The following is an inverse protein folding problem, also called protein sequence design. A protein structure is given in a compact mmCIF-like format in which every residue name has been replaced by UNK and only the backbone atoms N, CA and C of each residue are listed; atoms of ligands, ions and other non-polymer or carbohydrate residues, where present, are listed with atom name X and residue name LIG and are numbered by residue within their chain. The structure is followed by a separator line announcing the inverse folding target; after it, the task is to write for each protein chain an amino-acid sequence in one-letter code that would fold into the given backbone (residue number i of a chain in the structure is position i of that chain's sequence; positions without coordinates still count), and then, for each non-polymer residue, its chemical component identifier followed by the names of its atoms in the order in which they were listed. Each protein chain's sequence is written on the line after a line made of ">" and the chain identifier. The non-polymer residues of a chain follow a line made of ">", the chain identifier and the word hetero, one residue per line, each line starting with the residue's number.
data_IF_098957265175
#
_entry.id   IF_098957265175
#
_cell.length_a   1.000
_cell.length_b   1.000
_cell.length_c   1.000
_cell.angle_alpha   90.00
_cell.angle_beta   90.00
_cell.angle_gamma   90.00
#
_symmetry.space_group_name_H-M   'P 1'
#
loop_
_entity.id
_entity.type
_entity.pdbx_description
1 polymer ?
#
# COMPACT_ATOMS: atom_id res chain seq x y z
N UNK A 1 15.33 -36.78 16.48
CA UNK A 1 13.99 -36.96 16.29
C UNK A 1 13.99 -35.90 14.96
N UNK A 2 12.79 -36.36 14.03
CA UNK A 2 12.78 -35.40 13.29
C UNK A 2 11.95 -33.71 13.53
N UNK A 3 11.61 -32.94 13.21
CA UNK A 3 11.33 -31.63 13.51
C UNK A 3 9.73 -32.10 13.56
N UNK A 4 8.88 -32.88 12.56
CA UNK A 4 7.41 -32.94 12.98
C UNK A 4 6.99 -33.42 14.01
N UNK A 5 7.94 -34.36 14.48
CA UNK A 5 7.95 -35.10 15.75
C UNK A 5 8.21 -34.91 16.72
N UNK A 6 8.89 -33.88 16.99
CA UNK A 6 9.24 -32.55 18.04
C UNK A 6 8.28 -31.77 18.57
N UNK A 7 7.13 -31.35 17.51
CA UNK A 7 6.53 -30.43 18.02
C UNK A 7 4.98 -31.58 18.02
N UNK A 8 5.00 -32.76 17.72
CA UNK A 8 3.77 -33.60 17.47
C UNK A 8 2.66 -33.39 16.00
N UNK A 9 3.71 -32.90 14.96
CA UNK A 9 2.91 -32.85 13.46
C UNK A 9 3.05 -33.62 12.98
N UNK A 10 1.91 -34.10 12.20
CA UNK A 10 1.50 -35.01 11.22
C UNK A 10 2.61 -34.47 9.66
N UNK A 11 2.49 -33.21 9.47
CA UNK A 11 3.25 -32.35 8.41
C UNK A 11 3.28 -30.86 8.72
N UNK A 12 3.78 -30.48 7.70
CA UNK A 12 4.38 -29.11 7.99
C UNK A 12 3.27 -28.04 8.01
N UNK A 13 3.17 -27.25 9.04
CA UNK A 13 2.02 -26.20 9.05
C UNK A 13 1.92 -25.38 8.30
N UNK A 14 3.08 -24.47 7.93
CA UNK A 14 3.12 -23.57 6.97
C UNK A 14 4.33 -23.36 6.08
N UNK A 15 3.82 -24.60 5.18
CA UNK A 15 4.36 -24.64 3.61
C UNK A 15 4.26 -23.82 2.92
N UNK A 16 5.12 -22.97 1.77
CA UNK A 16 4.91 -21.80 0.99
C UNK A 16 4.09 -22.06 -0.06
N UNK A 17 4.24 -23.41 -0.81
CA UNK A 17 2.91 -23.89 -1.99
C UNK A 17 1.83 -23.51 -1.40
N UNK A 18 0.86 -23.17 -2.52
CA UNK A 18 0.01 -22.76 -2.39
C UNK A 18 -1.15 -24.25 -2.35
N UNK A 19 -1.93 -24.73 -0.84
CA UNK A 19 -2.51 -25.95 -0.72
C UNK A 19 -3.97 -25.33 -0.30
N UNK A 20 -4.83 -26.27 -1.17
CA UNK A 20 -6.50 -25.58 -0.35
C UNK A 20 -6.42 -26.59 0.83
N UNK A 21 -5.78 -27.66 1.20
CA UNK A 21 -6.21 -28.31 2.33
C UNK A 21 -5.67 -27.88 3.54
N UNK A 22 -5.24 -26.48 3.27
CA UNK A 22 -4.60 -25.20 4.39
C UNK A 22 -5.23 -23.98 4.15
N UNK A 23 -6.44 -24.34 3.16
CA UNK A 23 -6.93 -22.46 3.10
C UNK A 23 -7.64 -22.40 4.14
N UNK A 24 -7.33 -20.62 5.06
CA UNK A 24 -8.16 -20.40 6.05
C UNK A 24 -9.14 -19.47 5.27
N UNK A 25 -10.40 -19.95 5.61
CA UNK A 25 -11.53 -19.08 5.16
C UNK A 25 -12.03 -17.58 5.60
N UNK A 26 -11.11 -16.45 6.00
CA UNK A 26 -11.29 -15.36 6.06
C UNK A 26 -12.22 -14.55 5.63
N UNK A 27 -13.37 -14.02 6.22
CA UNK A 27 -14.43 -13.36 5.74
C UNK A 27 -14.28 -12.67 4.66
N UNK A 28 -13.20 -12.24 4.10
CA UNK A 28 -12.83 -11.25 3.00
C UNK A 28 -12.32 -12.25 1.80
N UNK A 29 -11.96 -14.12 2.39
CA UNK A 29 -11.40 -14.63 1.08
C UNK A 29 -13.04 -15.15 1.20
N UNK A 30 -13.74 -15.50 2.01
CA UNK A 30 -15.28 -15.80 1.35
C UNK A 30 -16.26 -14.70 0.35
N UNK A 31 -15.96 -13.63 1.19
CA UNK A 31 -16.60 -12.67 0.11
C UNK A 31 -16.14 -12.82 -1.27
N UNK A 32 -14.88 -12.72 -1.57
CA UNK A 32 -14.34 -12.70 -2.87
C UNK A 32 -14.45 -13.92 -3.47
N UNK A 33 -14.75 -15.12 -2.96
CA UNK A 33 -15.33 -16.78 -3.39
C UNK A 33 -16.70 -16.15 -3.94
N UNK A 34 -17.19 -15.44 -2.94
CA UNK A 34 -18.64 -15.38 -3.07
C UNK A 34 -18.98 -14.50 -4.42
N UNK A 35 -18.51 -13.48 -4.65
CA UNK A 35 -17.98 -12.37 -5.73
C UNK A 35 -17.96 -13.10 -7.40
N UNK A 36 -17.03 -14.31 -7.32
CA UNK A 36 -16.53 -14.89 -8.45
C UNK A 36 -17.80 -15.94 -8.94
N UNK A 37 -17.69 -16.57 -7.89
CA UNK A 37 -19.67 -17.40 -8.17
C UNK A 37 -20.89 -17.36 -8.64
N UNK A 38 -20.89 -15.81 -7.80
CA UNK A 38 -22.20 -14.72 -8.87
C UNK A 38 -21.61 -14.10 -10.06
N UNK A 39 -20.36 -13.82 -10.51
CA UNK A 39 -19.92 -12.92 -11.88
C UNK A 39 -20.37 -14.71 -12.37
N UNK A 40 -19.98 -15.88 -12.42
CA UNK A 40 -20.33 -17.17 -12.88
C UNK A 40 -21.91 -17.24 -13.25
N UNK A 41 -22.56 -17.30 -12.31
CA UNK A 41 -23.52 -17.69 -12.53
C UNK A 41 -24.36 -16.83 -13.35
N UNK A 42 -24.33 -15.17 -13.03
CA UNK A 42 -25.05 -13.75 -13.85
C UNK A 42 -24.45 -13.54 -15.07
N UNK A 43 -23.48 -14.64 -15.58
CA UNK A 43 -22.51 -14.51 -16.99
C UNK A 43 -22.28 -13.02 -16.86
N UNK A 44 -21.34 -12.61 -15.95
CA UNK A 44 -20.88 -11.56 -15.96
C UNK A 44 -19.58 -11.62 -17.26
N UNK A 45 -19.34 -10.42 -17.44
CA UNK A 45 -17.88 -10.44 -18.92
C UNK A 45 -16.71 -10.36 -18.07
N UNK A 46 -16.58 -9.29 -17.15
CA UNK A 46 -14.96 -9.30 -16.63
C UNK A 46 -15.17 -9.39 -14.91
N UNK A 47 -14.44 -9.84 -14.12
CA UNK A 47 -14.30 -10.35 -13.04
C UNK A 47 -12.60 -9.77 -12.62
N UNK A 48 -12.29 -8.66 -11.84
CA UNK A 48 -11.11 -7.97 -11.16
C UNK A 48 -10.77 -8.62 -9.98
N UNK A 49 -9.66 -9.28 -9.82
CA UNK A 49 -9.20 -9.49 -8.22
C UNK A 49 -7.81 -9.10 -8.14
N UNK A 50 -7.91 -8.26 -6.79
CA UNK A 50 -6.20 -7.64 -6.83
C UNK A 50 -5.95 -7.70 -5.52
N UNK A 51 -4.82 -7.81 -4.99
CA UNK A 51 -3.86 -7.78 -4.25
C UNK A 51 -2.74 -7.75 -4.11
N UNK A 52 -1.92 -7.67 -3.08
CA UNK A 52 -0.54 -7.91 -2.81
C UNK A 52 0.33 -9.18 -3.19
N UNK A 53 1.51 -9.34 -3.38
CA UNK A 53 2.10 -10.53 -3.22
C UNK A 53 1.86 -11.34 -1.90
N UNK A 54 1.05 -12.41 -2.08
CA UNK A 54 1.51 -13.35 -0.57
C UNK A 54 -0.27 -13.76 -0.30
N UNK A 55 -0.97 -13.02 -0.48
CA UNK A 55 -2.42 -12.30 0.25
C UNK A 55 -3.29 -13.65 0.19
N UNK A 56 -3.06 -14.78 -1.08
CA UNK A 56 -3.70 -16.02 -1.04
C UNK A 56 -4.38 -15.56 -2.47
N UNK A 57 -3.94 -15.21 -3.64
CA UNK A 57 -4.98 -14.66 -4.64
C UNK A 57 -4.78 -16.31 -5.80
N UNK A 58 -3.63 -16.48 -5.91
CA UNK A 58 -3.58 -18.04 -6.48
C UNK A 58 -4.40 -19.07 -5.57
N UNK A 59 -4.36 -19.56 -4.44
CA UNK A 59 -5.22 -20.44 -3.59
C UNK A 59 -6.23 -19.93 -3.56
N UNK A 60 -7.20 -18.92 -3.63
CA UNK A 60 -8.46 -18.69 -4.21
C UNK A 60 -9.07 -18.81 -6.08
N UNK A 61 -8.09 -18.68 -6.51
CA UNK A 61 -7.92 -19.35 -7.73
C UNK A 61 -8.35 -21.00 -7.91
N UNK A 62 -7.17 -21.43 -7.47
CA UNK A 62 -7.45 -23.24 -7.10
C UNK A 62 -8.76 -23.34 -6.67
N UNK A 63 -9.38 -22.69 -5.63
CA UNK A 63 -10.56 -23.08 -4.79
C UNK A 63 -11.85 -23.01 -5.87
N UNK A 64 -11.96 -22.04 -6.53
CA UNK A 64 -12.64 -21.25 -7.28
C UNK A 64 -12.84 -22.49 -9.14
N UNK A 65 -11.36 -23.13 -8.95
CA UNK A 65 -11.37 -23.45 -10.70
C UNK A 65 -12.19 -24.94 -9.82
N UNK A 66 -11.95 -25.48 -9.01
CA UNK A 66 -12.35 -26.99 -8.44
C UNK A 66 -13.31 -26.56 -7.67
N UNK A 67 -14.23 -25.58 -7.72
CA UNK A 67 -16.12 -25.75 -7.39
C UNK A 67 -16.55 -26.28 -8.87
N UNK A 68 -15.97 -24.84 -9.98
CA UNK A 68 -16.39 -24.84 -11.21
C UNK A 68 -15.91 -25.60 -12.09
N UNK A 69 -14.34 -26.42 -11.82
CA UNK A 69 -14.52 -27.64 -12.92
C UNK A 69 -15.44 -29.04 -14.11
N UNK A 70 -15.59 -28.76 -13.42
CA UNK A 70 -17.43 -30.21 -13.58
C UNK A 70 -18.19 -29.27 -14.13
N UNK A 71 -18.46 -28.14 -13.90
CA UNK A 71 -20.17 -27.02 -14.50
C UNK A 71 -19.39 -26.48 -15.63
N UNK A 72 -18.07 -25.86 -15.58
CA UNK A 72 -17.23 -25.09 -17.04
C UNK A 72 -15.93 -25.73 -17.79
N UNK A 73 -15.91 -24.95 -18.63
CA UNK A 73 -14.65 -25.21 -19.24
C UNK A 73 -13.71 -24.64 -18.88
N UNK A 74 -12.27 -24.42 -18.39
CA UNK A 74 -11.93 -23.24 -17.41
C UNK A 74 -10.27 -23.74 -18.30
N UNK A 75 -10.04 -21.95 -19.00
CA UNK A 75 -8.54 -22.03 -19.31
C UNK A 75 -7.94 -20.80 -18.33
N UNK A 76 -6.24 -21.39 -17.96
CA UNK A 76 -5.60 -20.97 -16.57
C UNK A 76 -4.37 -20.69 -17.10
N UNK A 77 -4.14 -19.14 -17.44
CA UNK A 77 -2.75 -18.82 -17.86
C UNK A 77 -2.26 -18.12 -16.85
N UNK A 78 -0.78 -18.96 -16.17
CA UNK A 78 -0.20 -18.75 -15.66
C UNK A 78 0.89 -17.61 -15.54
N UNK A 79 1.44 -17.97 -17.05
CA UNK A 79 2.47 -16.82 -17.36
C UNK A 79 2.33 -15.88 -18.70
N UNK A 80 1.52 -14.87 -18.29
CA UNK A 80 1.03 -14.04 -19.04
C UNK A 80 1.61 -12.90 -20.00
N UNK A 81 3.39 -13.49 -19.88
CA UNK A 81 4.30 -13.11 -20.75
C UNK A 81 4.17 -12.99 -22.49
N UNK A 82 3.02 -12.40 -23.02
CA UNK A 82 2.35 -13.41 -24.72
C UNK A 82 1.99 -12.13 -25.26
N UNK A 83 2.27 -12.18 -26.46
CA UNK A 83 2.04 -11.57 -27.77
C UNK A 83 0.14 -11.52 -27.03
N UNK A 84 -0.47 -10.92 -27.75
CA UNK A 84 -1.69 -10.97 -28.19
C UNK A 84 -2.61 -12.04 -29.08
N UNK A 85 -1.26 -12.91 -30.38
CA UNK A 85 -1.66 -13.75 -30.79
C UNK A 85 -1.52 -15.25 -29.97
N UNK A 86 -0.21 -15.02 -29.46
CA UNK A 86 0.25 -16.63 -28.41
C UNK A 86 -1.13 -16.24 -27.37
N UNK A 87 -1.26 -15.51 -26.80
CA UNK A 87 -2.79 -15.58 -25.56
C UNK A 87 -3.84 -15.99 -26.30
N UNK A 88 -4.06 -15.67 -27.37
CA UNK A 88 -5.10 -16.48 -27.88
C UNK A 88 -4.48 -17.99 -28.47
N UNK A 89 -3.66 -18.33 -28.83
CA UNK A 89 -2.93 -19.46 -29.11
C UNK A 89 -2.99 -20.19 -27.73
N UNK A 90 -2.82 -19.48 -26.52
CA UNK A 90 -2.71 -20.16 -25.26
C UNK A 90 -3.92 -20.57 -24.59
N UNK A 91 -4.84 -19.96 -24.77
CA UNK A 91 -6.29 -20.30 -24.19
C UNK A 91 -7.16 -21.37 -25.07
N UNK A 92 -7.00 -21.08 -26.64
CA UNK A 92 -7.34 -22.36 -27.05
C UNK A 92 -6.35 -24.19 -26.95
N UNK A 93 -5.39 -23.70 -26.59
CA UNK A 93 -4.72 -25.10 -26.47
C UNK A 93 -5.13 -25.79 -24.77
N UNK A 94 -5.38 -24.43 -23.98
CA UNK A 94 -5.74 -25.01 -22.24
C UNK A 94 -7.28 -25.24 -22.77
N UNK A 95 -7.89 -24.74 -23.77
CA UNK A 95 -9.51 -25.48 -23.50
C UNK A 95 -8.78 -26.69 -24.64
N UNK A 96 -8.36 -27.18 -24.64
CA UNK A 96 -8.09 -28.58 -25.82
C UNK A 96 -8.60 -28.33 -27.36
N UNK A 97 -9.03 -27.43 -27.80
CA UNK A 97 -9.00 -27.15 -29.00
C UNK A 97 -8.24 -26.28 -30.14
N UNK A 98 -8.00 -27.77 -30.25
CA UNK A 98 -6.75 -28.00 -31.35
C UNK A 98 -6.90 -27.39 -32.86
N UNK A 99 -5.93 -26.77 -33.48
CA UNK A 99 -5.88 -25.79 -34.69
C UNK A 99 -4.91 -26.19 -35.43
N UNK A 100 -4.46 -26.55 -36.54
CA UNK A 100 -3.75 -26.42 -37.61
C UNK A 100 -2.99 -25.12 -38.12
N UNK A 101 -4.14 -24.31 -37.74
CA UNK A 101 -3.81 -23.03 -38.35
C UNK A 101 -3.42 -21.72 -37.59
N UNK A 102 -2.41 -21.12 -37.93
CA UNK A 102 -1.95 -19.65 -37.28
C UNK A 102 -2.66 -18.30 -37.63
N UNK A 103 -3.69 -18.80 -38.43
CA UNK A 103 -4.47 -17.78 -39.02
C UNK A 103 -5.61 -17.02 -37.42
N UNK A 104 -5.16 -15.72 -37.03
CA UNK A 104 -6.27 -15.19 -36.38
C UNK A 104 -7.38 -14.88 -36.52
N UNK A 105 -8.56 -15.00 -37.62
CA UNK A 105 -9.30 -14.52 -37.68
C UNK A 105 -10.43 -16.21 -38.01
N UNK A 106 -9.61 -17.78 -38.30
CA UNK A 106 -9.82 -18.65 -38.40
C UNK A 106 -9.65 -19.55 -36.71
N UNK A 107 -8.88 -18.80 -35.90
CA UNK A 107 -9.09 -19.15 -34.39
C UNK A 107 -9.98 -18.70 -33.80
N UNK A 108 -10.50 -17.29 -34.08
CA UNK A 108 -11.45 -16.45 -33.40
C UNK A 108 -12.68 -17.38 -33.70
N UNK A 109 -13.14 -17.50 -35.21
CA UNK A 109 -14.27 -18.29 -35.68
C UNK A 109 -14.14 -19.61 -34.61
N UNK A 110 -13.27 -20.49 -34.90
CA UNK A 110 -13.41 -21.86 -34.11
C UNK A 110 -13.64 -21.64 -32.77
N UNK A 111 -12.99 -20.74 -31.84
CA UNK A 111 -13.23 -20.10 -30.45
C UNK A 111 -15.01 -19.99 -30.72
N UNK A 112 -15.14 -19.17 -31.11
CA UNK A 112 -16.75 -18.31 -31.22
C UNK A 112 -17.63 -19.75 -31.61
N UNK A 113 -17.10 -20.86 -32.32
CA UNK A 113 -18.10 -21.95 -32.88
C UNK A 113 -18.14 -22.71 -31.20
N UNK A 114 -16.97 -22.95 -30.83
CA UNK A 114 -16.84 -23.99 -29.19
C UNK A 114 -17.54 -22.93 -28.10
N UNK A 115 -17.56 -21.69 -27.92
CA UNK A 115 -18.71 -21.02 -27.05
C UNK A 115 -20.08 -21.11 -26.98
N UNK A 116 -20.40 -21.37 -28.28
CA UNK A 116 -22.05 -21.50 -29.25
C UNK A 116 -22.11 -22.67 -28.50
N UNK A 117 -21.27 -23.59 -28.79
CA UNK A 117 -21.44 -25.27 -28.28
C UNK A 117 -21.32 -25.23 -27.01
N UNK A 118 -20.85 -25.01 -26.55
CA UNK A 118 -20.70 -24.71 -24.87
C UNK A 118 -21.88 -24.00 -24.35
N UNK A 119 -22.02 -23.16 -24.82
CA UNK A 119 -23.53 -22.79 -24.58
C UNK A 119 -24.85 -23.28 -24.47
N UNK A 120 -25.06 -24.20 -25.67
CA UNK A 120 -25.99 -25.23 -25.69
C UNK A 120 -25.78 -25.89 -25.07
N UNK A 121 -24.72 -26.86 -24.55
CA UNK A 121 -24.70 -27.64 -23.63
C UNK A 121 -24.78 -27.31 -21.93
N UNK A 122 -24.98 -26.10 -21.84
CA UNK A 122 -25.10 -25.41 -20.56
C UNK A 122 -24.10 -25.22 -19.73
N UNK A 123 -23.17 -25.23 -20.73
CA UNK A 123 -21.44 -25.31 -19.80
C UNK A 123 -21.01 -23.86 -19.98
N UNK A 124 -20.34 -23.06 -18.64
CA UNK A 124 -19.88 -21.82 -18.83
C UNK A 124 -18.21 -21.87 -19.41
N UNK A 125 -17.84 -20.75 -20.14
CA UNK A 125 -16.00 -21.29 -20.48
C UNK A 125 -15.72 -19.44 -19.71
N UNK A 126 -14.73 -20.09 -19.13
CA UNK A 126 -14.41 -19.19 -18.15
C UNK A 126 -12.37 -18.79 -18.29
N UNK A 127 -12.10 -17.61 -18.79
CA UNK A 127 -10.65 -17.58 -18.75
C UNK A 127 -10.07 -16.74 -17.56
N UNK A 128 -9.30 -17.52 -16.90
CA UNK A 128 -8.55 -17.13 -15.90
C UNK A 128 -7.15 -16.83 -16.02
N UNK A 129 -6.85 -15.50 -15.50
CA UNK A 129 -5.25 -14.76 -16.16
C UNK A 129 -4.89 -14.57 -15.00
N UNK A 130 -4.15 -15.41 -13.94
CA UNK A 130 -3.06 -15.13 -12.92
C UNK A 130 -2.13 -13.95 -13.41
N UNK A 131 -1.76 -13.40 -12.35
CA UNK A 131 -0.98 -12.32 -12.43
C UNK A 131 -0.82 -11.41 -13.85
N UNK A 132 -2.14 -10.90 -14.04
CA UNK A 132 -2.53 -10.12 -15.21
C UNK A 132 -1.88 -8.73 -15.36
N UNK A 133 -1.19 -8.30 -14.27
CA UNK A 133 -0.14 -6.85 -14.05
C UNK A 133 1.39 -7.43 -15.19
N UNK A 134 1.25 -8.74 -15.32
CA UNK A 134 2.29 -8.88 -16.86
C UNK A 134 2.06 -8.62 -18.09
N UNK A 135 0.22 -9.29 -18.20
CA UNK A 135 0.34 -8.66 -19.90
C UNK A 135 0.51 -7.70 -20.52
N UNK A 136 0.62 -7.35 -21.90
CA UNK A 136 0.71 -5.97 -22.68
C UNK A 136 -0.51 -5.35 -22.78
N UNK A 137 -0.68 -3.97 -22.70
CA UNK A 137 -2.08 -3.45 -23.34
C UNK A 137 -2.29 -3.85 -24.29
N UNK A 138 -1.87 -4.29 -25.58
CA UNK A 138 -2.23 -5.45 -26.53
C UNK A 138 -3.46 -6.80 -26.48
N UNK A 139 -2.70 -7.62 -25.28
CA UNK A 139 -2.92 -8.46 -25.04
C UNK A 139 -4.29 -8.48 -23.70
N UNK A 140 -4.23 -7.11 -22.93
CA UNK A 140 -5.53 -6.89 -22.51
C UNK A 140 -7.07 -6.46 -23.49
N UNK A 141 -6.43 -6.07 -24.65
CA UNK A 141 -7.06 -5.32 -25.61
C UNK A 141 -7.71 -6.54 -26.14
N UNK A 142 -6.68 -7.18 -26.13
CA UNK A 142 -7.42 -9.07 -26.99
C UNK A 142 -8.22 -9.68 -26.16
N UNK A 143 -8.17 -9.89 -24.73
CA UNK A 143 -9.24 -10.21 -24.01
C UNK A 143 -10.86 -9.04 -24.36
N UNK A 144 -10.21 -7.87 -24.15
CA UNK A 144 -11.66 -6.92 -24.19
C UNK A 144 -12.34 -7.44 -25.97
N UNK A 145 -11.63 -8.17 -26.55
CA UNK A 145 -12.32 -8.13 -27.79
C UNK A 145 -12.83 -9.59 -28.27
N UNK A 146 -12.16 -10.61 -27.70
CA UNK A 146 -12.76 -11.66 -27.25
C UNK A 146 -14.08 -11.34 -25.96
N UNK A 147 -14.64 -10.75 -25.50
CA UNK A 147 -15.59 -10.57 -24.27
C UNK A 147 -17.12 -10.36 -25.30
N UNK A 148 -16.46 -9.81 -26.41
CA UNK A 148 -17.59 -9.57 -27.72
C UNK A 148 -17.86 -10.62 -28.01
N UNK A 149 -17.49 -11.77 -28.17
CA UNK A 149 -18.10 -13.17 -28.39
C UNK A 149 -19.35 -13.20 -27.21
N UNK A 150 -20.79 -12.71 -27.68
CA UNK A 150 -21.90 -13.11 -27.05
C UNK A 150 -22.89 -13.45 -28.12
N UNK A 151 -24.36 -13.90 -27.86
CA UNK A 151 -25.60 -13.78 -28.32
C UNK A 151 -26.36 -12.97 -28.21
N UNK A 152 -27.47 -12.50 -28.57
CA UNK A 152 -28.66 -11.92 -28.56
C UNK A 152 -29.04 -11.78 -26.94
N UNK A 153 -28.94 -12.55 -26.13
CA UNK A 153 -29.16 -12.75 -25.17
C UNK A 153 -28.13 -12.99 -23.92
N UNK A 154 -27.07 -13.47 -23.92
CA UNK A 154 -26.58 -13.85 -23.09
C UNK A 154 -24.66 -13.67 -23.57
N UNK A 155 -23.66 -13.33 -22.49
CA UNK A 155 -22.47 -13.36 -22.74
C UNK A 155 -21.69 -15.19 -22.79
N UNK A 156 -20.83 -15.33 -23.50
CA UNK A 156 -20.75 -16.64 -23.80
C UNK A 156 -19.44 -16.69 -22.98
N UNK A 157 -18.25 -16.04 -22.69
CA UNK A 157 -17.20 -15.96 -22.04
C UNK A 157 -17.04 -14.75 -21.16
N UNK A 158 -16.61 -15.96 -19.64
CA UNK A 158 -16.56 -15.13 -18.45
C UNK A 158 -14.85 -14.70 -18.04
N UNK A 159 -14.47 -13.79 -18.06
CA UNK A 159 -13.29 -13.23 -17.94
C UNK A 159 -12.65 -12.74 -16.45
N UNK A 160 -11.84 -13.74 -15.98
CA UNK A 160 -11.31 -13.06 -14.31
C UNK A 160 -9.67 -12.60 -14.44
N UNK A 161 -9.57 -11.25 -14.08
CA UNK A 161 -8.28 -11.28 -14.41
C UNK A 161 -7.51 -11.02 -12.78
N UNK A 162 -6.35 -11.42 -12.79
CA UNK A 162 -6.12 -11.44 -11.41
C UNK A 162 -4.72 -10.75 -11.04
N UNK A 163 -4.68 -9.88 -10.27
CA UNK A 163 -3.50 -9.14 -10.27
C UNK A 163 -2.82 -8.67 -8.85
N UNK A 164 -1.59 -7.63 -8.74
CA UNK A 164 -1.35 -6.95 -8.21
C UNK A 164 -1.88 -5.13 -7.94
N UNK A 165 -1.90 -4.53 -7.52
CA UNK A 165 -1.81 -3.32 -7.60
C UNK A 165 -1.84 -2.68 -9.03
N UNK A 166 -0.51 -2.53 -9.32
CA UNK A 166 -0.33 -2.21 -10.33
C UNK A 166 -0.89 -2.39 -11.77
N UNK A 167 -2.01 -4.03 -11.67
CA UNK A 167 -2.85 -3.52 -12.48
C UNK A 167 -3.75 -3.06 -12.73
N UNK A 168 -4.69 -2.49 -11.43
CA UNK A 168 -5.94 -1.75 -11.10
C UNK A 168 -5.31 -0.13 -11.75
N UNK A 169 -3.76 0.55 -11.03
CA UNK A 169 -3.38 1.37 -12.25
C UNK A 169 -2.94 1.81 -13.48
N UNK A 170 -3.02 0.54 -14.16
CA UNK A 170 -3.37 0.64 -15.44
C UNK A 170 -4.19 0.39 -16.36
N UNK A 171 -5.36 -0.18 -15.44
CA UNK A 171 -6.63 -0.21 -16.26
C UNK A 171 -7.35 0.88 -16.23
N UNK A 172 -6.86 2.05 -15.05
CA UNK A 172 -7.59 3.24 -14.84
C UNK A 172 -6.66 4.35 -16.40
N UNK A 173 -5.83 4.09 -17.21
CA UNK A 173 -4.95 4.75 -17.84
C UNK A 173 -6.20 4.61 -19.46
N UNK A 174 -5.47 5.62 -20.40
CA UNK A 174 -6.65 6.35 -21.14
C UNK A 174 -6.55 4.92 -22.05
N UNK A 175 -5.56 4.44 -22.66
CA UNK A 175 -5.26 3.46 -23.25
C UNK A 175 -6.12 1.81 -23.12
N UNK A 176 -6.65 1.87 -21.94
CA UNK A 176 -7.42 0.70 -21.15
C UNK A 176 -8.73 0.76 -20.86
N UNK A 177 -9.13 2.48 -20.82
CA UNK A 177 -10.25 2.83 -19.91
C UNK A 177 -11.94 1.82 -20.29
N UNK A 178 -12.17 1.51 -21.99
CA UNK A 178 -13.03 0.41 -22.67
C UNK A 178 -12.95 -0.76 -21.60
N UNK A 179 -11.49 -1.23 -21.38
CA UNK A 179 -11.52 -2.95 -20.63
C UNK A 179 -11.66 -2.24 -19.49
N UNK A 180 -11.49 -1.33 -18.73
CA UNK A 180 -11.75 -0.76 -16.91
C UNK A 180 -13.68 -0.77 -16.75
N UNK A 181 -14.31 0.15 -17.73
CA UNK A 181 -15.29 -0.01 -17.91
C UNK A 181 -16.25 -0.94 -18.00
N UNK A 182 -15.31 -2.24 -18.67
CA UNK A 182 -15.86 -3.62 -18.78
C UNK A 182 -16.11 -4.73 -17.18
N UNK A 183 -15.65 -4.61 -16.24
CA UNK A 183 -14.96 -5.10 -15.16
C UNK A 183 -16.46 -4.50 -14.38
N UNK A 184 -17.28 -5.48 -13.88
CA UNK A 184 -18.41 -5.61 -13.15
C UNK A 184 -18.21 -5.80 -12.25
N UNK A 185 -17.14 -7.21 -11.47
CA UNK A 185 -16.86 -7.28 -10.17
C UNK A 185 -15.60 -6.93 -10.23
N UNK A 186 -15.18 -6.45 -8.78
CA UNK A 186 -13.70 -5.97 -8.51
C UNK A 186 -13.61 -6.31 -6.86
N UNK A 187 -12.95 -7.06 -6.55
CA UNK A 187 -12.54 -7.86 -5.80
C UNK A 187 -10.92 -7.45 -4.88
N UNK A 188 -10.59 -6.91 -3.41
CA UNK A 188 -9.62 -6.78 -3.26
C UNK A 188 -9.30 -7.79 -2.18
N UNK A 189 -7.85 -8.05 -2.46
CA UNK A 189 -7.20 -9.08 -1.01
C UNK A 189 -6.22 -8.31 -0.84
N UNK A 190 -6.76 -7.76 0.83
CA UNK A 190 -5.85 -7.43 2.20
C UNK A 190 -5.57 -8.22 2.84
N UNK A 191 -4.23 -8.30 3.55
CA UNK A 191 -3.52 -8.35 4.32
C UNK A 191 -4.76 -9.06 5.82
N UNK A 192 -4.68 -10.22 6.28
CA UNK A 192 -5.21 -10.03 7.29
C UNK A 192 -4.93 -9.48 8.92
N UNK A 193 -6.20 -9.79 9.23
CA UNK A 193 -5.91 -8.34 10.54
C UNK A 193 -5.26 -8.65 11.75
N UNK A 194 -5.09 -8.95 12.51
CA UNK A 194 -3.85 -9.40 13.81
C UNK A 194 -5.14 -10.64 14.44
N UNK A 195 -5.97 -10.14 14.66
CA UNK A 195 -7.11 -11.66 14.64
C UNK A 195 -7.02 -12.40 14.00
N UNK A 196 -7.73 -12.55 12.49
CA UNK A 196 -7.45 -13.26 11.37
C UNK A 196 -6.17 -13.70 11.31
N UNK A 197 -4.96 -13.28 11.73
CA UNK A 197 -3.66 -13.92 11.68
C UNK A 197 -3.31 -14.72 12.72
N UNK A 198 -3.67 -14.47 14.20
CA UNK A 198 -3.89 -15.46 15.72
C UNK A 198 -5.08 -17.03 14.64
N UNK A 199 -6.29 -16.28 14.38
CA UNK A 199 -6.57 -17.79 14.03
C UNK A 199 -6.20 -18.00 13.09
N UNK A 200 -5.31 -17.50 11.53
CA UNK A 200 -4.77 -18.36 10.68
C UNK A 200 -3.68 -19.44 11.40
N UNK A 201 -3.06 -18.76 12.24
CA UNK A 201 -1.98 -19.03 13.10
C UNK A 201 -2.25 -20.62 14.28
N UNK A 202 -3.15 -20.77 14.48
CA UNK A 202 -3.78 -21.91 14.96
C UNK A 202 -4.68 -22.69 13.98
N UNK A 203 -5.38 -22.00 12.81
CA UNK A 203 -5.82 -22.87 12.30
C UNK A 203 -5.47 -24.01 11.57
N UNK A 204 -3.50 -23.63 11.05
CA UNK A 204 -2.73 -24.40 9.97
C UNK A 204 -2.00 -25.55 11.42
N UNK A 205 -1.92 -24.81 12.34
CA UNK A 205 -1.32 -25.82 13.41
C UNK A 205 -2.19 -27.19 14.28
N UNK A 206 -3.68 -26.54 13.86
CA UNK A 206 -4.38 -28.03 14.26
C UNK A 206 -4.74 -28.80 12.81
N UNK A 207 -4.94 -27.91 11.96
CA UNK A 207 -5.09 -28.87 10.48
C UNK A 207 -3.69 -29.70 10.49
N UNK A 208 -2.23 -29.38 10.74
CA UNK A 208 -1.24 -30.60 10.98
C UNK A 208 -0.86 -31.26 11.95
N UNK A 209 -2.17 -31.57 12.77
CA UNK A 209 -2.50 -32.49 13.73
C UNK A 209 -2.16 -32.46 15.31
N UNK A 210 -1.61 -31.45 15.43
CA UNK A 210 -1.75 -30.79 16.84
C UNK A 210 -1.96 -29.68 17.22
N UNK A 211 -2.91 -29.31 18.69
CA UNK A 211 -3.44 -28.23 18.84
C UNK A 211 -2.62 -26.52 18.70
N UNK A 212 -3.21 -25.72 19.05
CA UNK A 212 -2.42 -24.36 19.30
C UNK A 212 -1.30 -24.28 20.34
N UNK A 213 -1.18 -25.03 21.04
CA UNK A 213 -0.28 -24.54 22.30
C UNK A 213 1.74 -24.63 21.94
N UNK A 214 1.82 -24.02 20.43
CA UNK A 214 3.16 -23.78 19.87
C UNK A 214 3.34 -22.59 20.11
N UNK A 215 2.48 -21.94 19.72
CA UNK A 215 2.99 -20.42 19.54
C UNK A 215 1.38 -20.04 20.45
N UNK A 216 1.82 -18.93 21.58
CA UNK A 216 1.29 -18.09 22.41
C UNK A 216 0.29 -16.88 21.28
N UNK A 217 -0.20 -15.88 22.52
CA UNK A 217 -1.00 -14.71 21.69
C UNK A 217 -0.24 -13.82 21.72
N UNK A 218 1.03 -13.54 22.15
CA UNK A 218 2.16 -12.78 22.49
C UNK A 218 3.13 -12.93 20.81
N UNK A 219 2.84 -14.12 20.60
CA UNK A 219 3.93 -14.83 19.53
C UNK A 219 2.92 -14.20 18.60
N UNK A 220 2.14 -14.77 18.32
CA UNK A 220 1.31 -14.53 17.21
C UNK A 220 1.03 -13.43 17.08
N UNK A 221 0.82 -12.16 18.13
CA UNK A 221 0.55 -11.65 17.73
C UNK A 221 2.00 -10.34 17.02
N UNK A 222 3.03 -10.76 17.60
CA UNK A 222 4.61 -10.65 16.96
C UNK A 222 4.39 -11.39 15.49
N UNK A 223 4.16 -12.18 15.63
CA UNK A 223 4.70 -12.66 14.17
C UNK A 223 3.17 -11.69 13.26
N UNK A 224 1.99 -11.54 13.80
CA UNK A 224 1.41 -10.43 12.64
C UNK A 224 2.14 -8.80 12.40
N UNK A 225 2.56 -8.57 13.24
CA UNK A 225 3.58 -7.26 13.48
C UNK A 225 4.36 -7.08 12.36
N UNK A 226 5.04 -8.13 12.06
CA UNK A 226 6.72 -8.26 10.98
C UNK A 226 6.03 -8.81 10.14
N UNK A 227 4.95 -9.58 9.61
CA UNK A 227 4.34 -10.26 8.39
C UNK A 227 3.52 -9.18 7.66
N UNK A 228 3.33 -7.98 8.55
CA UNK A 228 1.93 -7.40 8.10
C UNK A 228 0.90 -7.68 8.31
N UNK A 229 0.51 -9.01 7.95
CA UNK A 229 -0.72 -9.51 7.86
C UNK A 229 -0.73 -10.24 6.80
N UNK A 230 0.61 -10.71 6.00
CA UNK A 230 0.88 -11.29 4.64
C UNK A 230 0.71 -12.69 5.03
N UNK A 231 -0.06 -13.49 4.28
CA UNK A 231 -0.04 -15.19 5.01
C UNK A 231 1.13 -15.54 4.33
N UNK A 232 1.69 -15.19 2.97
CA UNK A 232 3.25 -16.05 2.99
C UNK A 232 4.04 -15.79 3.55
N UNK A 233 4.33 -14.31 4.47
CA UNK A 233 5.16 -14.01 5.75
C UNK A 233 5.03 -14.58 6.58
N UNK A 234 3.57 -14.44 7.27
CA UNK A 234 2.89 -14.95 8.36
C UNK A 234 3.62 -16.30 8.22
N UNK A 235 3.70 -17.02 7.13
CA UNK A 235 3.92 -18.76 6.59
C UNK A 235 5.67 -18.73 7.28
N UNK A 236 6.29 -17.62 6.51
CA UNK A 236 7.98 -18.04 6.46
C UNK A 236 8.39 -17.58 7.53
N UNK A 237 8.09 -16.34 8.51
CA UNK A 237 7.62 -16.22 9.57
C UNK A 237 7.64 -17.19 10.95
N UNK A 238 6.95 -17.97 10.85
CA UNK A 238 6.05 -19.04 11.62
C UNK A 238 7.22 -20.28 11.53
N UNK A 239 7.52 -20.74 10.34
CA UNK A 239 7.78 -22.08 10.00
C UNK A 239 9.46 -21.94 10.60
N UNK A 240 10.13 -20.53 10.19
CA UNK A 240 11.41 -20.24 10.59
C UNK A 240 11.69 -20.08 12.50
N UNK A 241 10.61 -19.49 13.12
CA UNK A 241 10.45 -19.26 14.18
C UNK A 241 10.42 -20.02 15.32
N UNK A 242 9.92 -21.66 14.56
CA UNK A 242 9.50 -23.44 14.82
C UNK A 242 10.94 -23.72 14.50
N UNK A 243 11.84 -23.56 13.52
CA UNK A 243 12.89 -24.30 13.25
C UNK A 243 14.18 -23.59 14.19
N UNK A 244 13.83 -22.43 14.95
CA UNK A 244 14.46 -22.03 15.68
C UNK A 244 14.52 -22.24 16.65
N UNK A 245 13.18 -22.81 17.40
CA UNK A 245 12.91 -23.28 18.33
C UNK A 245 12.90 -24.96 18.68
N UNK A 246 13.51 -25.76 17.58
CA UNK A 246 13.78 -26.68 17.53
C UNK A 246 15.27 -27.29 17.71
N UNK A 247 15.88 -26.08 16.73
CA UNK A 247 17.42 -26.08 17.13
C UNK A 247 17.71 -25.47 19.15
N UNK A 248 16.82 -24.74 19.36
CA UNK A 248 17.04 -24.73 21.03
C UNK A 248 16.26 -25.59 21.50
N UNK A 249 15.76 -27.01 21.01
CA UNK A 249 14.78 -27.71 21.91
C UNK A 249 13.58 -27.17 22.85
N UNK A 250 13.15 -26.43 22.38
CA UNK A 250 12.19 -25.31 22.91
C UNK A 250 10.44 -26.16 22.22
N UNK A 251 9.65 -26.34 22.74
CA UNK A 251 8.51 -26.76 22.42
C UNK A 251 7.56 -25.68 22.11
N UNK A 252 7.95 -24.52 22.57
CA UNK A 252 7.06 -23.55 22.69
C UNK A 252 7.53 -21.87 21.86
N UNK A 253 6.88 -21.83 20.89
CA UNK A 253 7.48 -20.70 20.47
C UNK A 253 8.20 -19.18 21.40
N UNK A 254 8.79 -18.80 21.70
CA UNK A 254 9.31 -17.72 22.48
C UNK A 254 9.55 -15.86 21.67
N UNK A 255 9.19 -15.17 22.16
CA UNK A 255 9.51 -13.66 21.33
C UNK A 255 11.03 -13.94 20.85
N UNK A 256 11.65 -14.26 21.37
CA UNK A 256 13.21 -14.17 21.00
C UNK A 256 13.14 -15.09 19.45
N UNK A 257 12.50 -16.71 19.49
CA UNK A 257 12.42 -17.13 18.07
C UNK A 257 11.83 -16.36 16.88
N UNK A 258 10.59 -15.59 17.76
CA UNK A 258 10.17 -14.75 16.40
C UNK A 258 11.02 -14.00 15.97
N UNK A 259 11.65 -13.22 17.09
CA UNK A 259 12.72 -12.01 16.43
C UNK A 259 13.90 -12.56 15.80
N UNK A 260 14.52 -13.31 15.96
CA UNK A 260 15.41 -13.97 15.44
C UNK A 260 15.05 -14.55 14.30
N UNK A 261 14.29 -14.22 13.53
CA UNK A 261 13.75 -14.71 12.14
C UNK A 261 14.10 -14.00 11.40
N UNK A 262 13.93 -12.40 11.99
CA UNK A 262 14.41 -11.84 11.43
C UNK A 262 15.41 -11.24 10.10
N UNK A 263 16.66 -11.62 11.49
CA UNK A 263 18.06 -11.80 11.43
C UNK A 263 18.10 -13.22 9.89
N UNK A 264 17.72 -13.39 9.51
CA UNK A 264 17.33 -14.61 8.42
C UNK A 264 16.16 -14.37 7.45
N UNK A 265 15.98 -13.65 7.23
CA UNK A 265 14.95 -13.25 6.38
C UNK A 265 15.32 -11.81 5.36
N UNK A 266 16.52 -12.28 4.69
CA UNK A 266 17.04 -10.91 3.98
C UNK A 266 15.79 -10.18 2.77
N UNK A 267 15.57 -9.17 3.11
CA UNK A 267 14.98 -7.94 2.01
C UNK A 267 13.57 -8.49 1.60
N UNK A 268 12.72 -9.62 1.78
CA UNK A 268 11.45 -9.78 1.66
C UNK A 268 10.43 -9.32 2.37
N UNK A 269 10.81 -8.05 2.02
CA UNK A 269 9.03 -7.32 2.63
C UNK A 269 8.29 -7.21 3.68
N UNK A 270 9.54 -7.70 5.19
CA UNK A 270 9.62 -7.45 6.05
C UNK A 270 9.30 -6.15 6.25
N UNK A 271 8.46 -5.07 6.67
CA UNK A 271 8.08 -4.00 6.93
C UNK A 271 8.32 -4.41 8.65
N UNK A 272 9.85 -3.89 8.43
CA UNK A 272 10.58 -3.51 9.99
C UNK A 272 9.88 -2.45 10.45
N UNK A 273 8.75 -2.26 10.42
CA UNK A 273 8.50 -1.41 11.83
C UNK A 273 8.47 -1.17 13.43
N UNK A 274 9.49 -1.52 13.27
CA UNK A 274 10.42 -1.26 14.43
C UNK A 274 10.93 -0.05 14.49
N UNK A 275 10.42 1.03 14.03
CA UNK A 275 10.92 2.25 14.87
C UNK A 275 11.24 1.91 16.26
N UNK A 276 12.99 1.65 15.94
CA UNK A 276 13.23 2.08 17.18
C UNK A 276 13.34 3.41 16.94
N UNK A 277 12.26 3.85 18.49
CA UNK A 277 12.63 5.28 18.77
C UNK A 277 13.75 5.81 18.70
N UNK A 278 13.78 7.00 17.31
CA UNK A 278 14.93 7.77 17.62
C UNK A 278 14.74 8.73 18.59
N UNK A 279 13.73 8.85 19.48
CA UNK A 279 13.38 9.61 20.44
C UNK A 279 14.03 8.96 21.49
N UNK A 280 14.78 7.77 21.54
CA UNK A 280 15.70 7.21 22.93
C UNK A 280 16.93 7.83 22.16
N UNK A 281 17.51 7.74 20.96
CA UNK A 281 19.01 8.15 20.43
C UNK A 281 18.75 9.63 21.28
N UNK A 282 17.74 10.61 20.83
CA UNK A 282 17.62 11.96 20.60
C UNK A 282 17.57 12.25 22.37
N UNK A 283 16.84 11.72 23.15
CA UNK A 283 16.92 11.39 24.87
C UNK A 283 17.93 11.50 25.46
N UNK A 284 18.82 10.34 24.84
CA UNK A 284 20.49 9.84 25.34
C UNK A 284 21.43 11.19 25.16
N UNK A 285 21.47 11.89 23.27
CA UNK A 285 21.84 13.28 23.26
C UNK A 285 21.45 14.07 24.06
N UNK A 286 20.25 14.51 24.33
CA UNK A 286 19.74 15.68 25.07
C UNK A 286 19.86 15.49 26.51
N UNK A 287 19.93 14.47 27.53
CA UNK A 287 20.54 14.25 28.41
C UNK A 287 22.18 14.71 28.40
N UNK A 288 22.81 14.11 27.60
CA UNK A 288 24.32 14.35 27.72
C UNK A 288 24.40 16.15 27.41
N UNK A 289 23.78 16.58 26.67
CA UNK A 289 24.00 17.99 26.62
C UNK A 289 23.34 19.09 27.98
N UNK A 290 22.26 18.66 28.23
CA UNK A 290 21.89 18.75 29.74
C UNK A 290 22.92 18.47 31.00
N UNK A 291 23.57 17.68 30.79
CA UNK A 291 24.61 17.52 31.49
C UNK A 291 25.99 18.19 31.47
N UNK A 292 26.17 18.72 30.44
CA UNK A 292 26.98 19.79 29.74
C UNK A 292 26.98 20.38 30.15
N UNK A 293 25.92 21.10 29.84
CA UNK A 293 25.54 22.67 30.23
C UNK A 293 25.13 22.71 31.84
N UNK A 294 24.75 22.17 32.52
CA UNK A 294 24.96 22.14 33.89
C UNK A 294 26.49 22.07 34.42
N UNK A 295 27.20 20.98 34.00
CA UNK A 295 28.90 21.10 34.32
C UNK A 295 29.50 22.35 33.70
N UNK A 296 29.08 22.75 32.79
CA UNK A 296 29.76 24.41 32.39
C UNK A 296 29.22 25.02 33.43
N UNK A 297 28.11 25.74 33.50
CA UNK A 297 27.22 26.86 34.23
C UNK A 297 27.87 26.16 35.89
N UNK A 298 27.89 25.30 36.55
CA UNK A 298 28.68 25.12 37.68
C UNK A 298 30.06 25.27 37.62
N UNK A 299 31.03 24.83 36.77
CA UNK A 299 32.14 25.37 36.33
C UNK A 299 32.13 27.01 36.87
N UNK A 300 31.26 27.11 35.29
CA UNK A 300 31.15 28.75 35.70
C UNK A 300 31.02 29.50 37.13
N UNK A 301 29.98 29.56 38.10
CA UNK A 301 29.70 29.78 38.08
C UNK A 301 31.15 29.86 40.18
N UNK A 302 31.70 28.71 40.25
CA UNK A 302 32.90 28.53 40.93
C UNK A 302 33.76 29.33 40.68
N UNK A 303 34.24 29.20 39.28
CA UNK A 303 35.91 30.12 38.80
C UNK A 303 34.94 31.48 39.10
N UNK A 304 33.79 32.74 39.17
CA UNK A 304 33.41 33.26 38.98
C UNK A 304 33.08 34.12 40.42
N UNK A 305 33.41 33.23 41.36
CA UNK A 305 33.11 33.34 43.32
C UNK A 305 34.71 33.97 43.59
N UNK A 306 35.90 33.32 42.97
CA UNK A 306 37.05 34.24 43.20
C UNK A 306 37.46 35.21 42.88
N UNK A 307 36.67 35.82 41.73
CA UNK A 307 37.11 36.93 41.34
C UNK A 307 36.18 38.16 42.30
N UNK A 308 36.03 39.16 43.51
CA UNK A 308 34.63 39.89 43.52
C UNK A 308 34.85 40.91 43.01
N UNK A 309 33.77 41.96 42.89
CA UNK A 309 33.81 42.93 41.79
C UNK A 309 34.88 44.50 42.50
N UNK A 310 36.07 44.99 41.77
CA UNK A 310 36.21 46.40 42.29
C UNK A 310 35.21 46.72 41.86
N UNK A 311 34.60 47.95 42.87
CA UNK A 311 33.81 49.09 42.45
C UNK A 311 34.96 50.10 42.30
N UNK A 312 35.28 51.15 41.48
CA UNK A 312 34.99 52.29 41.38
C UNK A 312 34.47 53.35 41.89
N UNK A 313 34.66 54.08 42.88
CA UNK A 313 34.55 55.01 43.48
C UNK A 313 34.56 56.56 43.10
N UNK A 314 33.38 57.39 43.06
CA UNK A 314 33.30 58.78 42.77
C UNK A 314 33.48 59.18 41.31
N UNK A 315 32.15 60.08 40.98
CA UNK A 315 31.56 61.10 40.85
C UNK A 315 31.98 62.34 40.66
N UNK A 316 31.76 64.02 40.01
CA UNK A 316 30.16 64.10 39.98
C UNK A 316 29.89 64.42 38.53
N UNK A 317 28.64 65.28 38.25
CA UNK A 317 28.00 66.73 37.60
C UNK A 317 28.80 67.04 36.37
N UNK A 318 27.72 67.32 35.61
CA UNK A 318 26.98 68.42 35.24
C UNK A 318 26.07 67.50 34.52
N UNK A 319 25.04 68.71 34.03
CA UNK A 319 23.78 68.68 32.93
C UNK A 319 24.11 68.80 31.67
N UNK A 320 23.23 69.03 30.74
CA UNK A 320 22.84 69.75 29.94
C UNK A 320 22.11 68.73 28.84
N UNK A 321 21.03 68.89 28.79
CA UNK A 321 20.05 69.36 27.95
C UNK A 321 20.02 69.47 26.14
N UNK A 322 18.94 68.69 25.43
CA UNK A 322 18.52 69.07 24.14
C UNK A 322 19.27 68.10 22.98
N UNK A 323 18.49 67.80 22.06
CA UNK A 323 17.89 67.93 21.16
C UNK A 323 17.46 66.42 20.06
N UNK A 324 16.40 66.68 20.10
CA UNK A 324 15.71 66.13 18.87
C UNK A 324 16.19 65.96 17.34
N UNK A 325 16.46 65.29 16.53
CA UNK A 325 15.33 65.05 14.96
C UNK A 325 16.59 64.33 14.25
N UNK A 326 15.93 64.07 13.46
CA UNK A 326 16.30 62.67 12.43
C UNK A 326 16.57 62.69 11.23
N UNK A 327 17.44 61.66 10.69
CA UNK A 327 17.51 61.70 9.12
C UNK A 327 18.24 60.38 8.93
N UNK A 328 17.06 59.19 8.03
CA UNK A 328 17.50 59.35 6.52
C UNK A 328 18.22 58.49 5.95
N UNK A 329 18.39 57.35 5.64
CA UNK A 329 17.97 56.95 4.39
C UNK A 329 19.10 55.94 3.78
N UNK A 330 18.75 54.89 3.18
CA UNK A 330 18.95 54.86 1.75
C UNK A 330 18.72 52.94 1.77
N UNK A 331 17.30 53.32 0.95
CA UNK A 331 16.77 51.79 -0.35
C UNK A 331 17.33 51.84 -1.53
N UNK A 332 17.86 51.12 -1.70
CA UNK A 332 17.62 51.15 -3.31
C UNK A 332 16.27 49.85 -4.02
N UNK A 333 15.27 51.19 -4.37
CA UNK A 333 14.00 51.26 -5.77
C UNK A 333 14.82 49.98 -6.62
N UNK A 334 13.47 48.96 -6.74
CA UNK A 334 13.80 48.34 -7.87
C UNK A 334 12.21 48.63 -8.26
N UNK A 335 11.36 49.30 -9.11
CA UNK A 335 10.69 49.03 -9.77
C UNK A 335 8.90 48.06 -10.01
N UNK A 336 8.14 48.44 -10.04
CA UNK A 336 7.29 48.28 -10.05
C UNK A 336 6.72 47.95 -11.44
N UNK A 337 6.18 47.08 -11.95
CA UNK A 337 5.27 47.20 -13.21
C UNK A 337 3.54 46.91 -12.53
N UNK A 338 2.62 47.63 -12.85
CA UNK A 338 1.41 46.74 -12.29
C UNK A 338 0.60 46.54 -13.96
N UNK A 339 -0.35 45.88 -13.54
CA UNK A 339 -1.37 46.23 -14.07
C UNK A 339 -2.51 44.91 -13.64
N UNK A 340 -3.32 44.92 -12.79
CA UNK A 340 -5.39 45.17 -12.84
C UNK A 340 -5.29 44.09 -13.36
N UNK A 341 -6.10 43.42 -12.29
CA UNK A 341 -7.32 43.27 -11.96
C UNK A 341 -7.57 42.19 -10.79
N UNK A 342 -7.94 42.52 -9.68
CA UNK A 342 -8.32 42.25 -8.08
C UNK A 342 -9.08 40.63 -8.24
N UNK A 343 -8.74 39.56 -9.01
CA UNK A 343 -9.31 38.39 -8.39
C UNK A 343 -8.99 37.61 -7.36
N UNK A 344 -9.31 37.83 -6.41
CA UNK A 344 -9.08 36.83 -5.11
C UNK A 344 -8.98 35.37 -5.41
N UNK A 345 -7.83 35.14 -5.51
CA UNK A 345 -7.06 33.60 -5.84
C UNK A 345 -7.67 32.79 -4.57
N UNK A 346 -8.36 31.67 -4.52
CA UNK A 346 -8.86 30.73 -3.51
C UNK A 346 -8.03 29.48 -4.05
N UNK A 347 -7.50 28.85 -2.52
CA UNK A 347 -7.31 27.65 -2.39
C UNK A 347 -8.04 26.48 -2.17
N UNK A 348 -8.76 25.27 -2.51
CA UNK A 348 -9.68 25.02 -2.50
C UNK A 348 -9.10 23.27 -1.85
N UNK A 349 -9.12 22.86 -0.90
CA UNK A 349 -8.72 21.41 -0.62
C UNK A 349 -9.51 20.11 -1.63
N UNK A 350 -8.64 19.71 -2.15
CA UNK A 350 -9.10 18.70 -3.03
C UNK A 350 -9.08 17.37 -2.41
N UNK A 351 -8.15 16.92 -1.25
CA UNK A 351 -8.15 15.28 -0.33
C UNK A 351 -9.29 15.95 0.52
N UNK A 352 -8.96 14.48 1.25
CA UNK A 352 -9.82 14.32 2.74
C UNK A 352 -9.21 15.55 3.48
N UNK A 353 -7.88 14.74 3.87
CA UNK A 353 -7.47 16.08 5.00
C UNK A 353 -6.47 16.45 4.59
N UNK A 354 -5.67 17.83 4.85
CA UNK A 354 -4.89 18.60 4.35
C UNK A 354 -3.82 18.97 5.54
N UNK A 355 -2.84 19.05 5.61
CA UNK A 355 -2.35 19.70 6.92
C UNK A 355 -1.50 20.95 6.38
N UNK A 356 -1.85 22.38 7.19
CA UNK A 356 -1.38 23.56 7.28
C UNK A 356 -0.15 24.14 7.83
N UNK A 357 1.09 24.56 7.38
CA UNK A 357 2.41 24.32 8.04
C UNK A 357 2.61 25.78 7.89
N UNK A 358 3.99 25.78 8.96
CA UNK A 358 4.57 27.10 9.31
C UNK A 358 5.29 27.63 8.50
N UNK A 359 5.86 26.92 7.50
CA UNK A 359 6.93 27.09 6.56
C UNK A 359 6.80 26.09 5.35
N UNK A 360 7.13 26.55 3.88
CA UNK A 360 6.92 25.87 2.76
C UNK A 360 7.96 24.63 2.48
N UNK A 361 7.84 23.51 3.88
CA UNK A 361 8.74 22.53 3.62
C UNK A 361 7.82 21.38 4.43
N UNK A 362 7.90 20.08 3.60
CA UNK A 362 7.04 19.05 4.67
C UNK A 362 7.76 18.40 5.62
N UNK A 363 8.99 19.09 6.03
CA UNK A 363 9.76 19.01 7.70
C UNK A 363 9.19 19.93 8.83
N UNK A 364 8.69 21.07 8.16
CA UNK A 364 7.89 21.91 8.82
C UNK A 364 6.68 21.56 10.08
N UNK A 365 6.56 22.15 11.09
CA UNK A 365 5.51 22.38 11.76
C UNK A 365 4.36 22.22 11.36
N UNK A 366 3.37 20.97 11.96
CA UNK A 366 2.19 21.25 11.19
C UNK A 366 1.54 22.42 12.51
N UNK A 367 0.62 23.42 11.63
CA UNK A 367 -0.20 24.50 12.69
C UNK A 367 -1.32 24.07 12.64
N UNK A 368 -2.21 23.54 11.34
CA UNK A 368 -3.25 23.01 11.54
C UNK A 368 -3.74 21.95 10.82
N UNK A 369 -5.13 21.44 10.58
CA UNK A 369 -5.54 20.31 10.05
C UNK A 369 -7.31 20.86 8.88
N UNK A 370 -7.24 20.64 7.91
CA UNK A 370 -8.16 21.39 6.86
C UNK A 370 -8.74 19.79 6.35
N UNK A 371 -10.03 20.25 6.26
CA UNK A 371 -10.90 18.96 5.54
C UNK A 371 -11.14 19.43 3.85
N UNK A 372 -11.46 18.52 3.09
CA UNK A 372 -12.00 18.66 2.07
C UNK A 372 -13.09 19.74 1.45
N UNK A 373 -13.06 20.35 0.79
CA UNK A 373 -13.62 21.74 0.37
C UNK A 373 -13.68 22.60 1.28
N UNK A 374 -12.58 22.88 2.23
CA UNK A 374 -12.34 23.82 3.02
C UNK A 374 -11.52 24.96 1.40
N UNK A 375 -11.43 26.28 1.78
CA UNK A 375 -11.32 27.37 0.94
C UNK A 375 -10.47 28.33 1.37
N UNK A 376 -9.66 28.81 1.27
CA UNK A 376 -8.69 29.70 1.72
C UNK A 376 -8.11 30.85 1.01
N UNK A 377 -8.53 31.77 0.85
CA UNK A 377 -7.64 33.28 0.05
C UNK A 377 -5.80 32.74 -0.19
N UNK A 378 -5.47 32.75 -1.36
CA UNK A 378 -4.11 32.38 -1.53
C UNK A 378 -3.35 34.53 -1.22
N UNK A 379 -2.55 34.43 -0.69
CA UNK A 379 -1.91 35.55 -0.16
C UNK A 379 -0.36 35.85 -0.95
N UNK A 380 0.27 34.67 -0.91
CA UNK A 380 1.47 34.50 -1.71
C UNK A 380 1.81 32.68 -2.54
N UNK A 381 3.24 32.80 -2.96
CA UNK A 381 3.35 31.20 -3.68
C UNK A 381 4.60 31.50 -3.75
N UNK A 382 5.17 30.07 -3.08
CA UNK A 382 6.75 29.78 -3.43
C UNK A 382 7.02 28.24 -4.15
N UNK A 383 7.98 28.32 -4.29
CA UNK A 383 9.05 27.09 -5.43
C UNK A 383 9.80 26.84 -4.84
N UNK A 384 9.91 25.64 -4.33
CA UNK A 384 11.35 24.47 -3.27
C UNK A 384 12.26 24.29 -4.68
N UNK A 385 13.11 24.22 -4.76
CA UNK A 385 14.03 24.02 -5.57
C UNK A 385 14.37 22.75 -6.05
N UNK A 386 13.78 21.61 -5.23
CA UNK A 386 12.92 20.15 -6.02
C UNK A 386 11.94 20.61 -6.71
N UNK A 387 11.41 21.75 -7.32
CA UNK A 387 10.02 21.66 -7.89
C UNK A 387 8.87 21.72 -7.31
N UNK A 388 8.72 21.36 -5.87
CA UNK A 388 7.51 21.13 -5.19
C UNK A 388 7.23 22.88 -4.56
N UNK A 389 5.43 23.43 -5.06
CA UNK A 389 4.86 24.76 -5.07
C UNK A 389 4.11 24.52 -3.96
N UNK A 390 4.47 25.87 -3.14
CA UNK A 390 3.15 25.98 -1.98
C UNK A 390 2.67 27.19 -1.95
N UNK A 391 1.48 26.66 -1.86
CA UNK A 391 0.76 28.07 -1.41
C UNK A 391 0.59 29.12 0.03
N UNK A 392 1.23 30.29 0.13
CA UNK A 392 0.48 30.93 1.37
C UNK A 392 -0.84 31.10 1.35
N UNK A 393 -1.51 30.84 2.66
CA UNK A 393 -2.78 30.58 2.51
C UNK A 393 -3.55 31.68 4.16
N UNK A 394 -4.35 32.07 4.17
CA UNK A 394 -5.18 33.04 5.04
C UNK A 394 -6.43 32.06 5.68
N UNK A 395 -5.93 32.31 6.74
CA UNK A 395 -7.28 31.87 7.74
C UNK A 395 -7.49 32.74 8.90
N UNK A 396 -8.98 33.11 8.47
CA UNK A 396 -9.51 34.13 9.31
C UNK A 396 -9.52 33.97 10.60
N UNK A 397 -9.07 34.88 11.49
CA UNK A 397 -8.83 34.78 12.60
C UNK A 397 -7.34 33.73 13.08
N UNK A 398 -6.82 33.02 12.76
CA UNK A 398 -5.74 32.50 12.87
C UNK A 398 -4.20 32.56 12.17
N UNK A 399 -4.42 33.42 11.49
CA UNK A 399 -3.17 34.16 10.67
C UNK A 399 -2.57 33.29 9.29
N UNK A 400 -1.34 33.18 8.50
CA UNK A 400 -1.33 32.72 7.43
C UNK A 400 -0.38 31.69 7.06
N UNK A 401 -0.67 30.15 7.05
CA UNK A 401 0.44 29.11 6.58
C UNK A 401 0.28 28.52 5.40
N UNK A 402 1.23 27.72 5.46
CA UNK A 402 1.61 26.80 3.88
C UNK A 402 0.71 25.70 3.60
N UNK A 403 0.58 25.65 2.35
CA UNK A 403 -0.35 24.19 1.83
C UNK A 403 0.39 23.85 0.92
N UNK A 404 0.57 22.93 0.42
CA UNK A 404 1.39 22.25 -0.88
C UNK A 404 0.24 22.11 -2.20
N UNK A 405 0.74 22.79 -3.23
CA UNK A 405 -0.21 23.02 -4.54
C UNK A 405 -0.78 21.62 -5.02
N UNK A 406 -0.33 20.61 -4.44
CA UNK A 406 -0.21 19.60 -5.34
C UNK A 406 -1.92 18.65 -4.30
N UNK A 407 -2.63 19.46 -3.18
CA UNK A 407 -3.43 19.11 -2.36
C UNK A 407 -4.60 19.67 -2.81
N UNK A 408 -4.56 20.97 -2.81
CA UNK A 408 -5.28 21.66 -3.20
C UNK A 408 -5.82 22.21 -4.81
N UNK A 409 -6.91 22.78 -4.96
CA UNK A 409 -7.05 23.35 -6.21
C UNK A 409 -7.78 24.88 -6.36
N UNK A 410 -7.17 25.74 -7.42
CA UNK A 410 -7.08 27.17 -7.47
C UNK A 410 -8.08 27.18 -8.38
N UNK A 411 -9.00 28.30 -7.70
CA UNK A 411 -9.82 28.51 -8.19
C UNK A 411 -9.84 30.41 -8.49
N UNK A 412 -10.47 31.34 -8.51
CA UNK A 412 -11.55 32.44 -8.86
C UNK A 412 -12.27 32.88 -8.29
N UNK A 413 -12.57 33.39 -7.01
CA UNK A 413 -14.28 34.08 -7.02
C UNK A 413 -14.55 35.05 -8.00
N UNK A 414 -15.55 34.70 -8.71
CA UNK A 414 -16.17 35.51 -9.53
C UNK A 414 -17.12 36.40 -8.61
#
# INVERSE_FOLDING_TARGET
>A
MDYLDFFNLQEDPFGLTPDSHYFYPSKMHNDVLASLDYAVEQKEGFSLIIGEPGTGKTTILKIFIDRWKEKSEIALIMTPRLSPEELLQAILDDLNIRLETTNKNEMIKCFRDFLINRSLADKRVIIVVDEAQNLSDGSLEELRLLSNLETEKEKLLQIILVGQPELQRRLHSEGLRQLDQRISIRATLRPLTEVETSDYISFRLIKAGKGSAIFDEKTKKLTHKLSGGVPRLINLTASRAMMIAYLGSSHHIQKRHVLDTVKHIPEAGLKMGIRFSASLKYATIAALVIVSVVAFFSGYTILNRNNPPQIPANSPDQDVTTKITPAESNLPISVKQDNATDHKRMAIVSVRTARLRESPSLQSGIASIVSRGDSFEITDEWTESSGNRWYRVRIPAEGEYWIASYIVSVGSLR
#
